data_IF_894900503000
#
_entry.id   IF_894900503000
#
_cell.length_a   1.000
_cell.length_b   1.000
_cell.length_c   1.000
_cell.angle_alpha   90.00
_cell.angle_beta   90.00
_cell.angle_gamma   90.00
#
_symmetry.space_group_name_H-M   'P 1'
#
loop_
_entity.id
_entity.type
_entity.pdbx_description
1 polymer ?
#
# COMPACT_ATOMS: atom_id res chain seq x y z
N UNK A 1 19.16 8.59 33.08
CA UNK A 1 17.80 9.36 33.13
C UNK A 1 17.62 9.83 31.78
N UNK A 2 16.19 9.82 31.59
CA UNK A 2 15.16 9.96 30.72
C UNK A 2 15.44 11.07 29.71
N UNK A 3 15.88 11.10 28.03
CA UNK A 3 15.45 11.78 27.30
C UNK A 3 14.27 13.10 27.98
N UNK A 4 14.88 14.29 27.99
CA UNK A 4 14.27 14.96 28.80
C UNK A 4 14.73 16.97 27.84
N UNK A 5 13.87 17.78 27.89
CA UNK A 5 14.61 19.16 27.64
C UNK A 5 13.26 20.30 28.56
N UNK A 6 13.45 20.24 29.99
CA UNK A 6 12.50 21.04 30.87
C UNK A 6 12.81 22.63 30.67
N UNK A 7 14.15 23.04 30.51
CA UNK A 7 13.92 24.62 29.88
C UNK A 7 13.50 25.15 28.41
N UNK A 8 13.09 24.23 28.04
CA UNK A 8 12.30 24.14 26.52
C UNK A 8 10.94 24.30 26.41
N UNK A 9 10.48 23.21 27.46
CA UNK A 9 9.10 22.93 27.81
C UNK A 9 8.78 24.38 28.56
N UNK A 10 9.39 24.64 29.78
CA UNK A 10 9.18 26.17 30.38
C UNK A 10 9.18 27.16 29.31
N UNK A 11 9.82 27.52 28.38
CA UNK A 11 9.90 28.67 27.32
C UNK A 11 8.86 28.41 26.36
N UNK A 12 7.80 27.07 26.01
CA UNK A 12 6.78 26.29 25.28
C UNK A 12 5.72 27.38 26.31
N UNK A 13 5.76 26.80 27.49
CA UNK A 13 4.44 26.86 28.35
C UNK A 13 4.28 28.76 28.63
N UNK A 14 5.68 29.32 29.14
CA UNK A 14 5.99 30.68 28.92
C UNK A 14 5.16 31.57 27.90
N UNK A 15 5.77 31.14 27.29
CA UNK A 15 5.26 32.02 25.50
C UNK A 15 3.89 31.85 25.19
N UNK A 16 2.98 30.47 25.58
CA UNK A 16 1.62 30.72 25.32
C UNK A 16 0.48 31.18 26.38
N UNK A 17 1.71 31.80 27.73
CA UNK A 17 0.97 32.28 28.93
C UNK A 17 0.95 33.77 28.21
N UNK A 18 2.05 34.77 27.27
CA UNK A 18 2.39 35.92 27.01
C UNK A 18 1.50 36.10 25.97
N UNK A 19 1.44 35.21 24.95
CA UNK A 19 0.99 35.77 23.16
C UNK A 19 0.59 34.54 23.01
N UNK A 20 -0.95 35.12 22.66
CA UNK A 20 -2.50 34.66 22.18
C UNK A 20 -2.42 33.59 20.51
N UNK A 21 -0.81 34.14 19.66
CA UNK A 21 -0.15 33.52 18.62
C UNK A 21 -0.12 32.45 19.21
N UNK A 22 0.57 32.46 19.80
CA UNK A 22 1.70 31.00 20.24
C UNK A 22 1.40 30.07 20.18
N UNK A 23 0.39 30.06 21.31
CA UNK A 23 -0.55 28.39 21.49
C UNK A 23 -0.63 27.98 20.01
N UNK A 24 -1.42 28.64 18.99
CA UNK A 24 -2.19 27.64 18.05
C UNK A 24 -0.88 27.54 16.97
N UNK A 25 0.26 27.74 17.08
CA UNK A 25 1.87 27.21 16.38
C UNK A 25 2.74 26.27 16.73
N UNK A 26 1.82 25.67 18.22
CA UNK A 26 2.03 24.52 18.72
C UNK A 26 1.19 23.41 19.02
N UNK A 27 -0.77 23.75 18.93
CA UNK A 27 -1.54 22.93 19.67
C UNK A 27 -1.33 22.12 18.72
N UNK A 28 -1.17 21.79 17.24
CA UNK A 28 -1.05 20.75 16.59
C UNK A 28 -0.12 19.38 16.37
N UNK A 29 0.97 19.96 17.01
CA UNK A 29 2.26 19.71 17.17
C UNK A 29 2.77 19.23 18.24
N UNK A 30 1.77 19.32 19.19
CA UNK A 30 2.41 19.02 21.07
C UNK A 30 0.95 18.43 21.71
N UNK A 31 1.23 17.41 22.08
CA UNK A 31 0.23 16.74 23.53
C UNK A 31 0.65 17.03 24.60
N UNK A 32 -0.03 17.12 25.78
CA UNK A 32 0.36 17.23 27.29
C UNK A 32 1.07 16.15 27.60
N UNK A 33 0.92 14.55 27.02
CA UNK A 33 2.07 13.85 27.62
C UNK A 33 3.35 13.60 26.85
N UNK A 34 3.48 14.55 26.02
CA UNK A 34 4.78 14.71 25.03
C UNK A 34 5.72 15.52 26.68
N UNK A 35 5.10 16.38 26.85
CA UNK A 35 5.92 17.30 28.24
C UNK A 35 6.75 16.11 29.40
N UNK A 36 7.64 16.26 29.49
CA UNK A 36 8.57 15.35 30.71
C UNK A 36 8.11 15.69 32.13
N UNK A 37 7.72 16.89 32.19
CA UNK A 37 7.19 16.82 33.45
C UNK A 37 5.77 17.05 33.94
N UNK A 38 5.47 16.36 35.06
CA UNK A 38 4.02 16.46 35.38
C UNK A 38 3.38 17.45 35.40
N UNK A 39 3.50 18.66 36.21
CA UNK A 39 3.42 19.92 35.98
C UNK A 39 3.15 20.44 34.75
N UNK A 40 4.40 20.50 33.65
CA UNK A 40 4.38 20.83 32.80
C UNK A 40 2.93 20.44 31.76
N UNK A 41 2.36 19.33 31.78
CA UNK A 41 1.42 18.42 31.00
C UNK A 41 -0.19 19.03 31.97
N UNK A 42 -0.21 19.09 32.94
CA UNK A 42 -1.39 19.64 34.14
C UNK A 42 -1.36 21.18 32.89
N UNK A 43 -0.56 22.24 33.32
CA UNK A 43 -0.57 23.04 32.87
C UNK A 43 -0.89 23.40 31.10
N UNK A 44 -0.55 22.38 29.74
CA UNK A 44 -0.60 22.59 28.82
C UNK A 44 -1.57 22.00 28.56
N UNK A 45 -2.40 20.92 29.47
CA UNK A 45 -3.20 20.01 29.29
C UNK A 45 -4.94 20.94 29.61
N UNK A 46 -4.67 22.49 30.50
CA UNK A 46 -5.15 23.54 30.75
C UNK A 46 -5.30 24.03 29.44
N UNK A 47 -4.37 24.70 28.98
CA UNK A 47 -4.25 25.48 27.80
C UNK A 47 -4.60 24.92 26.26
N UNK A 48 -4.49 23.87 26.46
CA UNK A 48 -5.22 23.31 24.97
C UNK A 48 -6.74 23.18 25.40
N UNK A 49 -7.51 22.67 25.96
CA UNK A 49 -8.74 23.03 26.68
C UNK A 49 -9.70 24.25 26.38
N UNK A 50 -8.63 25.21 26.86
CA UNK A 50 -8.98 26.66 27.37
C UNK A 50 -9.13 27.36 25.35
N UNK A 51 -8.23 26.52 24.83
CA UNK A 51 -8.21 26.99 22.83
C UNK A 51 -9.13 26.52 22.44
N UNK A 52 -9.67 24.99 22.59
CA UNK A 52 -10.75 24.24 21.64
C UNK A 52 -12.09 25.03 22.51
N UNK A 53 -12.35 25.38 23.75
CA UNK A 53 -13.42 26.38 24.47
C UNK A 53 -13.55 27.78 23.51
N UNK A 54 -12.42 28.25 23.03
CA UNK A 54 -12.39 29.56 22.39
C UNK A 54 -12.29 30.93 23.42
N UNK A 55 -11.38 30.08 24.77
CA UNK A 55 -11.22 30.81 26.17
C UNK A 55 -10.54 31.56 25.57
N UNK A 56 -10.04 33.31 26.02
CA UNK A 56 -8.72 34.02 26.33
C UNK A 56 -7.88 33.71 27.11
N UNK A 57 -6.60 33.04 27.03
CA UNK A 57 -5.96 32.65 27.24
C UNK A 57 -4.64 33.67 27.75
N UNK A 58 -4.68 33.70 29.49
CA UNK A 58 -3.69 34.85 29.76
C UNK A 58 -3.48 34.00 31.55
N UNK A 59 -2.34 34.63 31.83
CA UNK A 59 -2.22 34.32 33.45
C UNK A 59 -3.25 34.20 34.42
N UNK A 60 -4.04 35.15 34.63
CA UNK A 60 -4.93 34.90 35.46
C UNK A 60 -6.06 33.52 35.08
N UNK A 61 -6.83 33.98 34.16
CA UNK A 61 -7.64 32.91 33.41
C UNK A 61 -6.93 32.07 32.89
N UNK A 62 -6.14 31.43 32.76
CA UNK A 62 -5.67 30.06 33.31
C UNK A 62 -5.61 29.93 34.73
N UNK A 63 -4.69 30.53 35.55
CA UNK A 63 -4.98 30.10 37.32
C UNK A 63 -6.43 29.85 37.54
N UNK A 64 -7.50 30.60 36.93
CA UNK A 64 -8.89 30.24 37.25
C UNK A 64 -8.98 28.75 36.88
N UNK A 65 -9.00 28.78 35.37
CA UNK A 65 -9.14 27.62 34.77
C UNK A 65 -8.25 26.02 35.91
N UNK A 66 -6.93 26.47 36.20
CA UNK A 66 -6.28 25.29 36.76
C UNK A 66 -6.82 25.22 38.45
N UNK A 67 -7.44 25.85 39.15
CA UNK A 67 -8.33 26.40 40.45
C UNK A 67 -9.51 25.54 40.18
N UNK A 68 -10.19 25.99 38.89
CA UNK A 68 -11.40 24.99 38.71
C UNK A 68 -11.41 23.36 38.67
N UNK A 69 -10.51 23.30 38.66
CA UNK A 69 -9.70 21.48 37.42
C UNK A 69 -9.34 20.94 38.85
N UNK A 70 -8.93 21.36 40.11
CA UNK A 70 -8.62 21.87 40.89
C UNK A 70 -6.72 20.99 41.15
N UNK A 71 -5.95 21.60 40.19
CA UNK A 71 -4.70 21.37 39.99
C UNK A 71 -3.47 22.13 40.31
N UNK A 72 -4.16 23.24 40.72
CA UNK A 72 -3.44 24.24 40.70
C UNK A 72 -2.59 24.22 41.90
N UNK A 73 -2.78 23.23 42.95
CA UNK A 73 -2.11 23.22 44.27
C UNK A 73 -0.49 22.31 43.90
N UNK A 74 -0.72 21.59 42.80
CA UNK A 74 -0.29 20.23 42.09
C UNK A 74 1.15 20.78 41.61
N UNK A 75 0.86 21.89 40.45
CA UNK A 75 1.81 22.74 39.68
C UNK A 75 2.45 23.58 40.70
N UNK A 76 2.32 23.79 41.96
CA UNK A 76 3.51 24.60 42.70
C UNK A 76 2.57 26.41 43.44
N UNK A 77 1.47 26.16 42.99
CA UNK A 77 0.30 27.59 43.18
C UNK A 77 0.51 28.25 42.18
N UNK A 78 0.00 29.93 42.54
CA UNK A 78 0.23 30.45 41.41
C UNK A 78 1.40 31.16 40.51
N UNK A 79 2.20 30.82 42.02
CA UNK A 79 3.55 31.70 42.08
C UNK A 79 4.59 30.66 40.65
N UNK A 80 4.11 29.43 40.56
CA UNK A 80 4.85 28.97 39.16
C UNK A 80 4.48 29.04 38.03
N UNK A 81 2.98 30.07 37.85
CA UNK A 81 2.48 30.18 36.73
C UNK A 81 3.43 31.47 35.78
N UNK A 82 2.89 32.57 37.34
CA UNK A 82 3.96 33.93 37.17
C UNK A 82 5.70 33.37 36.80
N UNK A 83 6.54 32.65 37.36
CA UNK A 83 7.89 32.53 37.01
C UNK A 83 7.68 31.99 35.68
N UNK A 84 6.77 30.74 35.16
CA UNK A 84 7.11 30.35 33.75
C UNK A 84 6.70 31.68 32.64
N UNK A 85 5.75 32.79 33.32
CA UNK A 85 5.90 33.54 32.06
C UNK A 85 6.82 34.60 32.25
N UNK A 86 7.47 34.79 33.23
CA UNK A 86 8.68 35.76 32.89
C UNK A 86 9.67 35.30 32.62
N UNK A 87 10.04 34.52 32.51
CA UNK A 87 11.05 33.29 31.56
C UNK A 87 11.82 33.50 30.43
N UNK A 88 10.49 33.84 29.36
CA UNK A 88 10.82 34.02 28.32
C UNK A 88 10.06 35.44 27.83
N UNK A 89 11.28 36.01 26.46
CA UNK A 89 11.32 37.58 26.55
C UNK A 89 10.13 37.38 24.96
N UNK A 90 10.06 35.95 24.10
CA UNK A 90 9.81 36.09 22.79
C UNK A 90 9.32 35.04 22.50
N UNK A 91 7.91 34.34 21.81
CA UNK A 91 7.43 33.22 20.73
C UNK A 91 8.48 32.78 19.67
N UNK A 92 9.17 33.79 18.84
CA UNK A 92 10.02 33.66 17.85
C UNK A 92 10.43 31.90 17.38
N UNK A 93 10.83 31.50 18.31
CA UNK A 93 11.13 30.10 18.19
C UNK A 93 10.57 28.44 19.01
N UNK A 94 9.09 29.31 19.36
CA UNK A 94 8.40 28.37 19.52
C UNK A 94 7.71 27.29 18.90
N UNK A 95 8.04 27.15 17.72
CA UNK A 95 7.98 25.74 16.87
C UNK A 95 9.23 24.63 16.77
N UNK A 96 10.32 25.62 16.85
CA UNK A 96 11.86 25.05 16.74
C UNK A 96 11.72 24.25 18.33
N UNK A 97 11.00 25.28 19.80
CA UNK A 97 11.32 24.47 20.71
C UNK A 97 10.28 23.51 20.76
N UNK A 98 9.08 23.27 20.39
CA UNK A 98 8.29 21.74 20.19
C UNK A 98 8.39 21.08 19.09
N UNK A 99 9.45 20.71 18.46
CA UNK A 99 9.76 20.13 17.36
C UNK A 99 11.32 19.28 18.31
N UNK A 100 12.37 20.04 19.58
CA UNK A 100 12.83 19.62 20.03
C UNK A 100 12.09 18.61 21.51
N UNK A 101 11.23 19.08 21.48
CA UNK A 101 10.22 18.57 22.78
C UNK A 101 9.52 16.93 22.49
N UNK A 102 9.06 17.10 20.89
CA UNK A 102 8.61 16.09 20.46
C UNK A 102 9.41 15.18 19.88
N UNK A 103 11.15 15.54 19.72
CA UNK A 103 12.18 14.53 19.80
C UNK A 103 12.03 13.65 20.82
N UNK A 104 12.20 14.42 22.02
CA UNK A 104 12.79 13.58 23.41
C UNK A 104 11.63 12.73 23.90
N UNK A 105 10.70 12.98 23.44
CA UNK A 105 8.93 12.53 23.46
C UNK A 105 9.58 11.05 23.14
N UNK A 106 9.36 11.23 21.50
CA UNK A 106 9.96 10.14 21.01
C UNK A 106 11.19 9.42 21.34
N UNK A 107 12.17 9.81 21.86
CA UNK A 107 12.95 8.82 22.56
C UNK A 107 12.85 8.26 23.74
N UNK A 108 12.04 8.65 24.58
CA UNK A 108 11.26 8.39 25.63
C UNK A 108 10.39 7.00 25.30
N UNK A 109 9.84 7.33 24.58
CA UNK A 109 8.63 5.97 23.80
C UNK A 109 9.34 5.17 23.46
N UNK A 110 10.45 5.31 22.55
CA UNK A 110 11.82 4.50 22.30
C UNK A 110 12.27 3.16 23.55
N UNK A 111 12.69 4.17 24.15
CA UNK A 111 13.08 3.20 25.37
C UNK A 111 12.42 2.81 26.60
N UNK A 112 11.38 3.07 26.60
CA UNK A 112 10.16 2.16 27.20
C UNK A 112 9.91 1.28 26.32
N UNK A 113 9.57 1.35 25.19
CA UNK A 113 9.23 0.47 24.17
C UNK A 113 9.94 -0.35 23.80
N UNK A 114 11.33 -0.81 23.91
CA UNK A 114 12.68 -1.05 23.42
C UNK A 114 13.32 -1.95 24.99
N UNK A 115 12.62 -1.23 26.02
CA UNK A 115 12.76 -1.98 27.35
C UNK A 115 11.65 -3.20 28.11
N UNK A 116 10.81 -2.79 27.39
CA UNK A 116 9.54 -3.67 27.34
C UNK A 116 10.06 -4.98 26.16
N UNK A 117 10.41 -5.15 24.72
CA UNK A 117 10.86 -6.22 24.11
C UNK A 117 12.05 -6.91 24.47
N UNK A 118 12.57 -5.73 24.86
CA UNK A 118 14.08 -6.78 25.48
C UNK A 118 13.35 -7.82 26.91
N UNK A 119 12.48 -7.41 27.64
CA UNK A 119 11.69 -8.04 28.72
C UNK A 119 11.21 -9.17 28.10
N UNK A 120 10.23 -8.82 27.20
CA UNK A 120 9.61 -9.60 26.09
C UNK A 120 10.59 -10.70 25.89
N UNK A 121 11.86 -10.32 25.18
CA UNK A 121 12.36 -11.80 24.51
C UNK A 121 13.28 -12.30 25.41
N UNK A 122 13.35 -11.72 26.93
CA UNK A 122 14.39 -13.25 28.11
C UNK A 122 13.43 -13.38 28.35
N UNK A 123 11.84 -13.50 28.71
CA UNK A 123 10.82 -14.53 29.04
C UNK A 123 10.57 -15.83 27.91
N UNK A 124 10.91 -17.14 28.78
CA UNK A 124 10.69 -18.30 27.96
C UNK A 124 9.53 -18.61 27.37
N UNK A 125 8.54 -17.85 28.23
CA UNK A 125 6.76 -17.98 28.13
C UNK A 125 6.64 -17.65 27.09
N UNK A 126 7.20 -16.50 26.28
CA UNK A 126 6.41 -15.48 25.23
C UNK A 126 7.31 -16.22 24.24
N UNK A 127 6.51 -16.39 22.96
CA UNK A 127 6.82 -16.62 21.43
C UNK A 127 7.83 -15.54 21.21
N UNK A 128 9.15 -15.84 20.26
CA UNK A 128 9.92 -14.76 19.55
C UNK A 128 8.94 -14.49 18.22
N UNK A 129 7.90 -14.80 18.14
CA UNK A 129 7.32 -14.46 16.62
C UNK A 129 6.32 -13.41 17.40
N UNK A 130 6.05 -13.29 18.47
CA UNK A 130 4.99 -12.66 19.23
C UNK A 130 5.78 -10.99 19.57
N UNK A 131 6.86 -11.45 20.22
CA UNK A 131 7.81 -10.60 20.09
C UNK A 131 7.95 -9.79 19.11
N UNK A 132 8.75 -9.86 17.58
CA UNK A 132 8.66 -9.56 16.98
C UNK A 132 7.46 -8.94 15.98
N UNK A 133 6.38 -8.97 15.97
CA UNK A 133 5.25 -8.39 16.00
C UNK A 133 5.43 -7.01 16.59
N UNK A 134 5.07 -7.36 17.73
CA UNK A 134 5.99 -6.13 19.32
C UNK A 134 6.66 -5.32 18.35
N UNK A 135 7.64 -5.42 18.08
CA UNK A 135 8.47 -4.65 17.71
C UNK A 135 8.01 -3.87 16.36
N UNK A 136 7.81 -4.49 15.42
CA UNK A 136 7.12 -3.78 14.37
C UNK A 136 5.99 -2.63 14.45
N UNK A 137 4.92 -3.33 15.71
CA UNK A 137 4.08 -2.57 16.14
C UNK A 137 4.68 -1.15 16.69
N UNK A 138 5.68 -1.42 17.24
CA UNK A 138 6.37 -0.13 18.35
C UNK A 138 6.93 1.00 16.49
N UNK A 139 7.95 0.36 16.16
CA UNK A 139 8.66 0.86 14.95
C UNK A 139 7.59 1.68 14.05
N UNK A 140 6.36 1.20 13.71
CA UNK A 140 5.02 1.92 13.22
C UNK A 140 4.19 3.09 13.29
N UNK A 141 4.68 2.44 15.22
CA UNK A 141 3.87 3.83 15.99
C UNK A 141 5.12 4.83 16.02
N UNK A 142 6.15 4.54 16.19
CA UNK A 142 7.43 5.47 16.52
C UNK A 142 7.45 6.18 14.89
N UNK A 143 7.70 5.67 14.14
CA UNK A 143 7.27 6.71 12.47
C UNK A 143 6.61 7.23 12.27
N UNK A 144 4.93 6.54 12.49
CA UNK A 144 3.73 7.65 12.12
C UNK A 144 3.37 8.62 13.13
N UNK A 145 4.18 8.44 14.45
CA UNK A 145 4.72 9.95 15.34
C UNK A 145 5.34 10.68 14.82
N UNK A 146 7.17 10.37 14.19
CA UNK A 146 7.78 11.21 13.81
C UNK A 146 7.85 11.79 12.71
N UNK A 147 6.58 11.58 11.89
CA UNK A 147 6.50 12.12 10.62
C UNK A 147 5.44 13.34 10.40
N UNK A 148 6.20 14.06 10.34
CA UNK A 148 5.68 16.33 10.33
C UNK A 148 5.27 15.69 8.89
N UNK A 149 4.63 15.29 8.29
CA UNK A 149 3.81 15.40 7.12
C UNK A 149 3.13 16.50 7.60
N UNK A 150 3.44 17.66 7.26
CA UNK A 150 2.56 18.61 6.88
C UNK A 150 2.34 18.46 5.18
N UNK A 151 0.89 17.80 5.71
CA UNK A 151 -0.40 16.86 4.49
C UNK A 151 -0.75 18.21 3.51
N UNK A 152 -0.87 19.56 4.40
CA UNK A 152 -1.61 20.69 3.71
C UNK A 152 -0.40 21.54 2.78
N UNK A 153 -0.11 21.16 1.53
CA UNK A 153 0.42 21.75 0.71
C UNK A 153 0.28 23.62 0.17
N UNK A 154 1.23 24.20 0.22
CA UNK A 154 0.58 24.84 -0.77
C UNK A 154 0.16 25.14 -2.25
N UNK A 155 -0.07 25.44 -2.76
CA UNK A 155 -0.39 24.87 -4.73
C UNK A 155 0.64 25.61 -5.40
N UNK A 156 1.50 26.66 -4.83
CA UNK A 156 2.80 26.81 -5.67
C UNK A 156 4.05 25.74 -5.25
N UNK A 157 3.85 25.37 -4.11
CA UNK A 157 4.98 23.71 -4.08
C UNK A 157 4.16 22.65 -4.91
N UNK A 158 2.84 22.24 -4.97
CA UNK A 158 2.05 21.28 -5.51
C UNK A 158 2.31 21.42 -6.88
N UNK A 159 1.99 22.66 -7.68
CA UNK A 159 2.42 22.82 -8.99
C UNK A 159 3.81 22.69 -9.59
N UNK A 160 5.29 23.16 -8.91
CA UNK A 160 6.47 22.83 -9.17
C UNK A 160 6.44 21.48 -9.33
N UNK A 161 6.18 20.71 -7.79
CA UNK A 161 6.53 19.17 -8.06
C UNK A 161 5.88 18.61 -9.36
N UNK A 162 4.43 18.92 -9.61
CA UNK A 162 3.89 18.04 -10.55
C UNK A 162 4.78 18.23 -12.07
N UNK A 163 4.85 19.43 -12.24
CA UNK A 163 5.75 19.64 -13.27
C UNK A 163 6.99 19.07 -13.42
N UNK A 164 7.88 18.90 -11.82
CA UNK A 164 9.06 17.85 -12.34
C UNK A 164 8.49 16.69 -12.57
N UNK A 165 7.26 16.28 -11.70
CA UNK A 165 7.17 14.82 -11.89
C UNK A 165 6.53 14.64 -13.29
N UNK A 166 5.87 15.57 -14.25
CA UNK A 166 5.60 15.26 -15.72
C UNK A 166 6.94 14.82 -16.59
N UNK A 167 7.94 15.95 -16.12
CA UNK A 167 9.01 16.68 -16.90
C UNK A 167 9.86 14.71 -16.55
N UNK A 168 9.27 14.42 -15.31
CA UNK A 168 10.31 12.99 -15.23
C UNK A 168 9.40 11.60 -15.78
N UNK A 169 8.56 11.73 -16.10
CA UNK A 169 7.30 11.02 -16.81
C UNK A 169 7.81 10.57 -18.23
N UNK A 170 7.97 11.97 -18.79
CA UNK A 170 8.21 12.04 -20.54
C UNK A 170 9.78 11.76 -20.42
N UNK A 171 10.53 11.99 -19.57
CA UNK A 171 12.16 11.63 -19.85
C UNK A 171 12.18 9.93 -19.97
N UNK A 172 11.31 9.69 -19.02
CA UNK A 172 11.45 7.59 -18.59
C UNK A 172 9.86 7.07 -19.63
N UNK A 173 9.07 7.89 -20.71
CA UNK A 173 8.32 7.14 -21.60
C UNK A 173 8.87 6.58 -22.37
N UNK A 174 8.64 5.03 -22.68
CA UNK A 174 8.95 4.49 -23.79
C UNK A 174 7.32 4.20 -24.73
N UNK A 175 7.63 4.81 -25.93
CA UNK A 175 6.28 4.34 -26.38
C UNK A 175 4.71 4.67 -25.97
N UNK A 176 5.17 6.08 -25.40
CA UNK A 176 3.88 6.51 -24.55
C UNK A 176 3.33 5.74 -23.22
N UNK A 177 4.43 5.05 -22.77
CA UNK A 177 4.05 3.92 -21.82
C UNK A 177 4.62 4.48 -20.96
N UNK A 178 3.84 5.30 -19.42
CA UNK A 178 4.69 6.29 -18.55
C UNK A 178 4.93 5.42 -17.13
N UNK A 179 4.32 4.37 -16.95
CA UNK A 179 4.23 3.07 -16.01
C UNK A 179 4.79 2.03 -16.43
N UNK A 180 4.73 1.04 -15.40
CA UNK A 180 5.72 0.00 -15.92
C UNK A 180 4.86 -0.99 -16.33
N UNK A 181 5.69 -1.07 -18.19
CA UNK A 181 4.60 -2.10 -19.15
C UNK A 181 4.28 -3.56 -18.46
N UNK A 182 2.96 -3.93 -18.66
CA UNK A 182 2.03 -4.73 -18.57
C UNK A 182 2.51 -5.97 -19.94
N UNK A 183 3.22 -5.45 -20.88
CA UNK A 183 3.63 -6.31 -22.01
C UNK A 183 2.39 -7.08 -22.90
N UNK A 184 1.33 -6.49 -22.83
CA UNK A 184 0.21 -5.63 -23.53
C UNK A 184 0.04 -4.58 -24.00
N UNK A 185 0.14 -4.24 -25.45
CA UNK A 185 0.01 -3.29 -26.33
C UNK A 185 -1.16 -2.08 -26.18
N UNK A 186 -1.99 -2.91 -26.58
CA UNK A 186 -3.57 -2.50 -26.27
C UNK A 186 -3.62 -1.72 -24.88
N UNK A 187 -2.96 -3.01 -23.80
CA UNK A 187 -3.54 -2.45 -22.01
C UNK A 187 -2.18 -1.48 -21.82
N UNK A 188 -1.18 -1.13 -22.94
CA UNK A 188 -0.61 -0.43 -22.08
C UNK A 188 -0.50 0.80 -22.58
N UNK A 189 -1.52 0.90 -24.01
CA UNK A 189 -2.16 2.46 -24.44
C UNK A 189 -3.04 3.01 -23.25
N UNK A 190 -3.92 2.29 -23.19
CA UNK A 190 -5.23 2.35 -22.29
C UNK A 190 -4.96 2.45 -20.88
N UNK A 191 -4.06 2.10 -20.48
CA UNK A 191 -3.74 2.17 -18.75
C UNK A 191 -2.54 3.41 -18.85
N UNK A 192 -1.63 3.81 -19.64
CA UNK A 192 -0.26 3.84 -19.52
C UNK A 192 0.48 3.01 -18.98
N UNK A 193 0.76 1.76 -18.75
CA UNK A 193 1.02 0.74 -17.87
C UNK A 193 0.44 0.64 -16.53
N UNK A 194 1.35 0.20 -15.68
CA UNK A 194 0.93 0.19 -14.16
C UNK A 194 1.37 1.51 -13.46
N UNK A 195 0.91 2.51 -12.78
CA UNK A 195 1.34 3.42 -12.66
C UNK A 195 1.51 3.25 -11.05
N UNK A 196 2.43 4.99 -10.54
CA UNK A 196 2.87 4.22 -9.10
C UNK A 196 1.77 5.02 -8.53
N UNK A 197 1.55 4.57 -7.32
CA UNK A 197 0.73 4.75 -6.25
C UNK A 197 -0.20 3.94 -6.45
N UNK A 198 -0.80 3.65 -7.50
CA UNK A 198 -2.32 2.97 -8.22
C UNK A 198 -2.40 1.59 -7.09
N UNK A 199 -3.67 1.14 -6.78
CA UNK A 199 -3.90 -0.01 -6.89
C UNK A 199 -4.71 -0.51 -7.59
N UNK A 200 -4.34 -1.38 -8.29
CA UNK A 200 -4.99 -2.35 -9.77
C UNK A 200 -5.48 -3.34 -9.27
N UNK A 201 -6.65 -3.96 -9.06
CA UNK A 201 -7.10 -5.26 -9.01
C UNK A 201 -7.81 -5.86 -10.04
N UNK A 202 -7.27 -7.21 -10.10
CA UNK A 202 -7.74 -7.97 -11.18
C UNK A 202 -8.29 -9.30 -10.52
N UNK A 203 -9.73 -8.95 -11.30
CA UNK A 203 -10.53 -10.37 -10.93
C UNK A 203 -11.12 -11.11 -12.12
N UNK A 204 -11.49 -12.46 -11.79
CA UNK A 204 -11.65 -13.84 -12.52
C UNK A 204 -12.42 -14.37 -11.55
N UNK A 205 -13.16 -15.50 -12.74
CA UNK A 205 -13.57 -16.77 -12.00
C UNK A 205 -12.91 -17.75 -11.83
N UNK A 206 -12.63 -18.77 -11.21
CA UNK A 206 -11.54 -20.02 -11.04
C UNK A 206 -11.54 -20.75 -12.19
N UNK A 207 -10.22 -21.07 -12.48
CA UNK A 207 -9.56 -21.28 -13.46
C UNK A 207 -9.91 -21.03 -14.87
N UNK A 208 -10.16 -18.91 -14.98
CA UNK A 208 -10.02 -18.22 -16.39
C UNK A 208 -8.24 -17.90 -16.20
N UNK A 209 -7.28 -18.09 -15.34
CA UNK A 209 -6.16 -17.38 -15.58
C UNK A 209 -5.47 -16.56 -14.85
N UNK A 210 -6.61 -16.15 -13.85
CA UNK A 210 -6.06 -15.22 -12.72
C UNK A 210 -4.51 -14.79 -12.51
N UNK A 211 -4.25 -16.52 -11.81
CA UNK A 211 -3.03 -15.78 -11.58
C UNK A 211 -1.63 -16.70 -12.42
N UNK A 212 -2.05 -17.13 -13.81
CA UNK A 212 -1.19 -16.96 -15.06
C UNK A 212 -1.00 -15.40 -15.49
N UNK A 213 -2.10 -14.48 -15.35
CA UNK A 213 -2.26 -13.35 -16.32
C UNK A 213 -1.04 -12.68 -14.85
N UNK A 214 -1.33 -12.51 -13.53
CA UNK A 214 -0.29 -12.04 -12.83
C UNK A 214 1.24 -12.58 -12.93
N UNK A 215 1.72 -13.80 -13.63
CA UNK A 215 2.74 -14.26 -13.46
C UNK A 215 3.51 -13.49 -14.85
N UNK A 216 2.10 -13.09 -15.89
CA UNK A 216 2.37 -12.74 -17.26
C UNK A 216 3.00 -11.34 -16.84
N UNK A 217 2.52 -10.42 -15.90
CA UNK A 217 2.61 -8.93 -15.64
C UNK A 217 4.17 -9.11 -14.52
N UNK A 218 4.55 -9.63 -13.93
CA UNK A 218 5.50 -9.58 -13.20
C UNK A 218 6.78 -9.92 -14.44
N UNK A 219 6.61 -10.79 -15.26
CA UNK A 219 7.65 -11.52 -15.97
C UNK A 219 7.76 -9.64 -16.90
N UNK A 220 6.62 -9.41 -17.51
CA UNK A 220 6.73 -8.15 -18.46
C UNK A 220 7.63 -6.83 -17.77
N UNK A 221 6.91 -6.68 -16.38
CA UNK A 221 7.78 -5.85 -15.73
C UNK A 221 9.16 -5.81 -15.60
N UNK A 222 9.58 -7.36 -15.14
CA UNK A 222 11.01 -7.45 -14.98
C UNK A 222 11.87 -7.81 -16.01
N UNK A 223 11.21 -7.97 -16.88
CA UNK A 223 11.53 -8.07 -18.54
C UNK A 223 12.17 -6.14 -18.82
N UNK A 224 11.15 -5.46 -18.36
CA UNK A 224 11.31 -4.36 -18.43
C UNK A 224 12.46 -3.63 -17.39
N UNK A 225 12.81 -4.28 -16.91
CA UNK A 225 14.13 -3.83 -15.86
C UNK A 225 13.68 -3.13 -14.53
N UNK A 226 12.41 -3.88 -14.13
CA UNK A 226 11.66 -3.10 -13.07
C UNK A 226 11.28 -4.18 -11.50
N UNK A 227 12.27 -4.27 -10.74
CA UNK A 227 11.87 -5.08 -9.61
C UNK A 227 10.03 -5.89 -8.86
N UNK A 228 10.24 -6.65 -9.13
CA UNK A 228 8.74 -7.08 -8.88
C UNK A 228 8.55 -8.05 -7.66
N UNK A 229 7.65 -7.70 -6.18
CA UNK A 229 7.67 -8.41 -5.54
C UNK A 229 6.56 -9.19 -5.65
N UNK A 230 6.57 -10.55 -5.25
CA UNK A 230 5.65 -11.83 -5.69
C UNK A 230 5.01 -11.98 -4.18
N UNK A 231 3.81 -12.08 -3.82
CA UNK A 231 3.36 -12.31 -2.38
C UNK A 231 2.30 -13.32 -2.87
N UNK A 232 2.12 -14.92 -2.66
CA UNK A 232 1.72 -15.84 -3.09
C UNK A 232 1.26 -17.11 -1.85
N UNK A 233 0.60 -16.96 -1.08
CA UNK A 233 0.29 -17.91 -0.03
C UNK A 233 -0.41 -18.94 -0.62
N UNK A 234 -1.34 -18.96 -1.28
CA UNK A 234 -2.11 -20.26 -2.23
C UNK A 234 -0.97 -20.93 -2.92
N UNK A 235 0.37 -20.52 -3.52
CA UNK A 235 0.95 -21.48 -4.36
C UNK A 235 2.65 -21.22 -3.83
N UNK A 236 2.85 -22.52 -3.50
CA UNK A 236 4.69 -22.53 -3.90
C UNK A 236 5.77 -21.91 -4.88
N UNK A 237 6.22 -21.21 -4.39
CA UNK A 237 7.32 -20.51 -5.04
C UNK A 237 8.17 -21.72 -6.47
N UNK A 238 8.24 -22.68 -5.95
CA UNK A 238 8.50 -23.67 -7.38
C UNK A 238 7.61 -23.95 -8.41
N UNK A 239 6.30 -23.94 -7.75
CA UNK A 239 5.17 -24.09 -8.75
C UNK A 239 4.60 -22.62 -9.30
N UNK A 240 5.31 -21.49 -8.77
CA UNK A 240 5.18 -20.37 -10.04
C UNK A 240 6.14 -20.34 -10.59
N UNK A 241 7.22 -20.81 -10.35
CA UNK A 241 8.64 -20.50 -11.39
C UNK A 241 8.45 -21.66 -12.00
N UNK A 242 7.46 -23.23 -12.25
CA UNK A 242 7.71 -24.12 -13.06
C UNK A 242 6.67 -23.65 -14.15
N UNK A 243 5.72 -22.55 -13.67
CA UNK A 243 4.49 -21.79 -14.35
C UNK A 243 5.22 -20.93 -15.52
N UNK A 244 6.35 -20.27 -14.98
CA UNK A 244 7.53 -18.74 -15.49
C UNK A 244 7.93 -19.68 -17.00
N UNK A 245 8.67 -21.03 -16.42
CA UNK A 245 9.56 -21.77 -16.97
C UNK A 245 9.13 -22.39 -18.08
N UNK A 246 7.80 -23.23 -18.09
CA UNK A 246 6.94 -23.63 -18.68
C UNK A 246 6.42 -22.22 -20.06
N UNK A 247 6.50 -21.22 -19.44
CA UNK A 247 5.99 -19.95 -20.50
C UNK A 247 6.62 -19.34 -21.36
N UNK A 248 8.49 -19.46 -20.94
CA UNK A 248 9.78 -19.04 -21.75
C UNK A 248 9.81 -20.02 -22.14
N UNK A 249 10.24 -21.45 -21.90
CA UNK A 249 10.76 -23.06 -22.86
C UNK A 249 10.03 -23.42 -23.96
N UNK A 250 8.52 -22.76 -23.99
CA UNK A 250 7.32 -23.24 -24.55
C UNK A 250 7.35 -24.95 -24.67
N UNK A 251 7.35 -25.56 -23.43
CA UNK A 251 7.07 -26.49 -23.51
C UNK A 251 5.69 -27.00 -22.69
N UNK A 252 5.39 -28.34 -23.29
CA UNK A 252 3.63 -28.85 -23.43
C UNK A 252 3.94 -28.69 -21.38
N UNK A 253 2.81 -27.99 -20.74
CA UNK A 253 2.96 -27.94 -19.51
C UNK A 253 2.52 -29.74 -18.90
N UNK A 254 1.77 -30.46 -19.81
CA UNK A 254 1.30 -31.81 -19.29
C UNK A 254 3.19 -32.54 -19.45
N UNK A 255 3.51 -32.72 -20.21
CA UNK A 255 5.03 -33.28 -20.42
C UNK A 255 5.41 -32.84 -19.15
N UNK A 256 5.95 -31.40 -19.38
CA UNK A 256 6.90 -31.08 -18.01
C UNK A 256 6.23 -31.60 -16.86
N UNK A 257 5.23 -31.60 -16.36
CA UNK A 257 4.36 -32.00 -14.66
C UNK A 257 4.36 -33.49 -15.17
N UNK A 258 4.92 -34.28 -16.20
CA UNK A 258 4.38 -36.04 -15.91
C UNK A 258 5.88 -36.27 -15.98
N UNK A 259 6.98 -35.24 -16.45
CA UNK A 259 8.33 -36.02 -16.25
C UNK A 259 8.96 -37.03 -17.86
N UNK A 260 8.05 -36.34 -18.96
CA UNK A 260 8.50 -37.09 -19.91
C UNK A 260 8.76 -35.89 -21.02
N UNK A 261 9.52 -34.78 -20.62
CA UNK A 261 9.88 -34.15 -22.09
C UNK A 261 10.90 -34.96 -22.67
N UNK A 262 11.22 -34.19 -23.67
CA UNK A 262 11.73 -34.72 -24.81
C UNK A 262 13.24 -33.64 -24.31
N UNK A 263 14.50 -35.02 -24.75
CA UNK A 263 16.18 -33.85 -25.02
C UNK A 263 15.75 -32.68 -24.82
N UNK A 264 15.15 -32.00 -26.37
CA UNK A 264 15.16 -30.80 -26.96
C UNK A 264 14.72 -29.72 -25.72
N UNK A 265 13.50 -30.39 -25.76
CA UNK A 265 12.89 -29.70 -24.21
C UNK A 265 13.24 -29.20 -23.12
N UNK A 266 14.31 -30.00 -22.61
CA UNK A 266 15.02 -29.91 -21.32
C UNK A 266 16.14 -29.10 -21.93
N UNK A 267 16.64 -28.71 -22.92
CA UNK A 267 17.73 -27.63 -23.29
C UNK A 267 16.80 -26.36 -23.43
N UNK A 268 15.60 -26.26 -24.13
CA UNK A 268 15.53 -25.15 -24.31
C UNK A 268 14.81 -24.47 -22.33
N UNK A 269 14.40 -25.61 -21.73
CA UNK A 269 13.82 -25.00 -20.37
C UNK A 269 15.60 -24.98 -19.83
N UNK A 270 16.58 -25.21 -19.97
CA UNK A 270 17.90 -24.99 -19.08
C UNK A 270 18.35 -23.26 -19.48
N UNK A 271 17.93 -23.14 -20.85
CA UNK A 271 18.37 -21.24 -21.59
C UNK A 271 17.18 -20.53 -21.06
N UNK A 272 15.98 -21.22 -20.96
CA UNK A 272 14.83 -20.22 -20.28
C UNK A 272 14.99 -19.93 -19.00
N UNK A 273 15.37 -21.35 -17.90
CA UNK A 273 15.76 -21.03 -16.80
C UNK A 273 16.69 -19.83 -16.33
N UNK A 274 18.16 -19.90 -17.19
CA UNK A 274 18.98 -18.96 -17.31
C UNK A 274 18.67 -17.74 -17.40
N UNK A 275 17.77 -17.09 -18.69
CA UNK A 275 17.75 -16.01 -18.23
C UNK A 275 16.31 -15.44 -17.36
N UNK A 276 15.54 -16.67 -16.89
CA UNK A 276 14.43 -16.34 -15.79
C UNK A 276 15.26 -15.74 -14.96
N UNK A 277 16.43 -16.47 -13.93
CA UNK A 277 17.02 -16.33 -13.22
C UNK A 277 17.95 -15.01 -12.58
N UNK A 278 18.10 -14.60 -13.98
CA UNK A 278 18.73 -13.07 -14.26
C UNK A 278 17.51 -11.71 -13.96
N UNK A 279 15.94 -12.39 -13.68
CA UNK A 279 14.97 -10.92 -13.45
C UNK A 279 14.79 -11.33 -12.25
N UNK A 280 14.56 -9.77 -11.88
CA UNK A 280 14.19 -8.87 -10.38
C UNK A 280 13.15 -9.36 -10.31
N UNK A 281 12.60 -10.64 -9.72
CA UNK A 281 11.31 -11.18 -9.28
C UNK A 281 11.91 -11.66 -7.94
N UNK A 282 11.11 -11.30 -6.66
CA UNK A 282 10.97 -11.60 -5.21
C UNK A 282 9.94 -12.44 -5.28
N UNK A 283 9.86 -13.79 -4.60
CA UNK A 283 8.50 -14.61 -4.36
C UNK A 283 8.80 -14.73 -2.65
N UNK A 284 7.71 -14.37 -2.38
CA UNK A 284 7.30 -14.39 -0.38
C UNK A 284 6.29 -15.59 -0.71
N UNK A 285 6.34 -16.78 -0.71
CA UNK A 285 4.99 -18.48 -0.54
C UNK A 285 4.80 -18.62 0.82
N UNK A 286 5.18 -18.07 1.85
CA UNK A 286 4.80 -17.79 3.04
C UNK A 286 3.36 -18.28 3.69
N UNK A 287 3.02 -19.30 4.29
CA UNK A 287 1.62 -19.65 4.59
C UNK A 287 0.18 -18.57 5.21
N UNK A 288 1.20 -18.01 5.90
CA UNK A 288 0.64 -16.71 6.80
C UNK A 288 1.10 -15.43 6.63
N UNK A 289 0.66 -14.84 5.24
CA UNK A 289 1.20 -14.02 5.11
C UNK A 289 -0.58 -12.89 5.34
N UNK A 290 0.21 -12.06 6.02
CA UNK A 290 -0.80 -10.39 6.46
C UNK A 290 0.05 -9.62 6.12
N UNK A 291 -1.36 -8.33 5.36
CA UNK A 291 -1.07 -7.35 5.46
C UNK A 291 0.17 -6.43 5.50
N UNK A 292 0.53 -6.50 7.24
CA UNK A 292 1.43 -6.14 7.87
C UNK A 292 2.82 -6.34 7.61
N UNK A 293 2.89 -7.79 7.62
CA UNK A 293 4.39 -8.56 6.82
C UNK A 293 4.71 -8.33 5.72
N UNK A 294 3.49 -8.30 4.36
CA UNK A 294 3.93 -7.52 3.85
C UNK A 294 4.39 -6.12 3.23
N UNK A 295 3.30 -5.15 3.95
CA UNK A 295 3.85 -4.09 4.02
C UNK A 295 5.73 -3.86 4.67
N UNK A 296 6.13 -4.62 5.75
CA UNK A 296 7.57 -4.97 6.48
C UNK A 296 8.11 -5.25 5.25
N UNK A 297 7.98 -5.86 4.52
CA UNK A 297 8.77 -6.90 3.51
C UNK A 297 8.91 -6.32 2.36
N UNK A 298 7.80 -5.57 1.53
CA UNK A 298 8.06 -4.53 0.98
C UNK A 298 8.68 -3.30 0.90
N UNK A 299 9.08 -2.86 2.20
CA UNK A 299 9.77 -1.62 2.83
C UNK A 299 11.17 -2.26 2.71
N UNK A 300 11.52 -3.42 3.36
CA UNK A 300 13.40 -4.00 3.40
C UNK A 300 13.37 -3.90 1.89
N UNK A 301 12.51 -4.68 0.86
CA UNK A 301 12.77 -4.60 -0.42
C UNK A 301 12.79 -3.36 -0.81
N UNK A 302 12.22 -2.32 -1.02
CA UNK A 302 12.02 -1.11 -1.75
C UNK A 302 13.50 -0.41 -0.77
N UNK A 303 13.68 -0.71 0.53
CA UNK A 303 14.80 0.09 0.82
C UNK A 303 16.07 -0.28 0.08
N UNK A 304 16.34 -1.39 -0.35
CA UNK A 304 17.00 -2.18 -0.95
C UNK A 304 17.17 -2.27 -2.76
N UNK A 305 16.23 -1.05 -2.91
CA UNK A 305 15.95 -1.18 -4.76
C UNK A 305 15.23 -2.03 -5.26
N UNK A 306 15.33 -2.97 -4.22
CA UNK A 306 14.26 -4.44 -5.00
C UNK A 306 12.61 -4.46 -5.55
N UNK A 307 11.58 -3.43 -5.29
CA UNK A 307 10.92 -3.47 -4.87
C UNK A 307 9.85 -2.25 -6.12
N UNK A 308 9.79 -2.85 -6.91
CA UNK A 308 9.09 -1.63 -8.33
C UNK A 308 7.92 -1.76 -8.63
N UNK A 309 7.40 -3.43 -8.19
CA UNK A 309 5.94 -3.39 -8.06
C UNK A 309 5.53 -4.29 -7.06
N UNK A 310 3.94 -4.29 -6.44
CA UNK A 310 4.03 -5.78 -6.08
C UNK A 310 2.49 -6.25 -6.63
N UNK A 311 2.67 -7.92 -6.38
CA UNK A 311 1.81 -8.20 -6.45
C UNK A 311 1.09 -9.33 -5.78
N UNK A 312 -0.37 -9.08 -5.34
CA UNK A 312 -0.49 -10.06 -4.20
C UNK A 312 -1.83 -11.26 -4.68
N UNK A 313 -1.21 -12.59 -4.80
CA UNK A 313 -1.99 -13.51 -4.82
C UNK A 313 -2.85 -14.57 -3.97
N UNK A 314 -4.24 -14.13 -3.73
CA UNK A 314 -4.76 -13.46 -3.76
C UNK A 314 -5.65 -13.01 -1.96
N UNK A 315 -6.10 -11.76 -1.85
CA UNK A 315 -6.28 -11.28 -0.69
C UNK A 315 -6.96 -12.22 0.40
N UNK A 316 -8.43 -12.72 0.09
CA UNK A 316 -8.67 -13.41 0.32
C UNK A 316 -8.43 -14.75 1.12
N UNK A 317 -7.03 -15.28 0.86
CA UNK A 317 -5.82 -15.81 1.75
C UNK A 317 -4.92 -14.79 2.37
N UNK A 318 -4.87 -13.53 2.93
CA UNK A 318 -4.21 -13.04 3.69
C UNK A 318 -4.65 -13.10 5.18
N UNK A 319 -3.95 -13.85 6.12
CA UNK A 319 -4.50 -13.89 6.96
C UNK A 319 -5.06 -12.89 7.95
N UNK A 320 -6.35 -12.85 8.20
CA UNK A 320 -6.63 -10.99 9.22
C UNK A 320 -6.59 -11.02 10.14
N UNK A 321 -6.22 -11.89 10.90
CA UNK A 321 -5.87 -11.79 12.71
C UNK A 321 -6.14 -10.84 13.55
N UNK A 322 -6.95 -10.20 13.27
CA UNK A 322 -7.55 -9.28 14.19
C UNK A 322 -7.82 -10.87 15.61
N UNK A 323 -7.97 -10.39 16.24
CA UNK A 323 -8.38 -11.31 18.09
C UNK A 323 -10.17 -10.85 18.36
N UNK A 324 -11.02 -10.40 16.45
CA UNK A 324 -12.39 -10.34 17.22
C UNK A 324 -13.25 -11.60 16.28
N UNK A 325 -13.47 -12.55 16.89
CA UNK A 325 -14.43 -13.44 16.69
C UNK A 325 -16.01 -13.35 15.72
N UNK A 326 -16.39 -12.34 15.51
CA UNK A 326 -17.67 -11.52 14.59
C UNK A 326 -17.29 -10.65 13.51
N UNK A 327 -16.22 -10.60 12.89
CA UNK A 327 -16.08 -9.94 11.56
C UNK A 327 -16.65 -10.46 10.39
N UNK A 328 -17.57 -9.71 9.70
CA UNK A 328 -17.70 -10.27 8.61
C UNK A 328 -16.64 -10.10 7.35
N UNK A 329 -16.85 -11.28 6.80
CA UNK A 329 -16.01 -11.70 5.93
C UNK A 329 -15.33 -10.45 4.96
N UNK A 330 -16.85 -8.99 4.13
CA UNK A 330 -16.98 -8.09 3.45
C UNK A 330 -15.63 -7.36 3.84
N UNK A 331 -15.87 -7.28 5.55
CA UNK A 331 -15.17 -6.15 6.28
C UNK A 331 -13.49 -6.31 6.37
N UNK A 332 -13.31 -7.52 6.20
CA UNK A 332 -11.60 -8.21 6.07
C UNK A 332 -11.04 -7.72 5.00
N UNK A 333 -12.02 -8.19 4.41
CA UNK A 333 -11.62 -7.80 2.66
C UNK A 333 -11.35 -6.16 2.17
N UNK A 334 -12.48 -5.52 2.51
CA UNK A 334 -12.51 -3.82 2.65
C UNK A 334 -11.29 -3.32 3.43
N UNK A 335 -10.86 -4.17 5.05
CA UNK A 335 -9.57 -3.22 5.47
C UNK A 335 -8.29 -3.92 4.88
N UNK A 336 -7.94 -5.18 4.00
CA UNK A 336 -7.50 -5.67 3.52
C UNK A 336 -7.07 -4.63 1.88
N UNK A 337 -8.06 -4.28 1.19
CA UNK A 337 -7.82 -3.58 0.47
C UNK A 337 -7.24 -2.41 0.27
N UNK A 338 -7.70 -1.51 1.99
CA UNK A 338 -7.52 -0.59 2.40
C UNK A 338 -6.13 -0.26 2.37
N UNK A 339 -5.35 -1.18 2.98
CA UNK A 339 -4.11 -1.47 3.99
C UNK A 339 -3.30 -1.59 2.37
N UNK A 340 -3.91 -2.36 1.53
CA UNK A 340 -2.81 -2.16 -0.29
C UNK A 340 -2.76 -0.96 -0.28
N UNK A 341 -4.40 -0.12 -0.90
CA UNK A 341 -4.16 1.35 -1.46
C UNK A 341 -3.06 2.10 -0.24
N UNK A 342 -3.33 2.01 0.94
CA UNK A 342 -2.18 2.82 1.64
C UNK A 342 -0.82 2.66 1.54
N UNK A 343 -0.56 1.27 1.33
CA UNK A 343 1.00 0.40 1.39
C UNK A 343 1.52 1.47 -0.61
N UNK A 344 0.56 1.43 -1.47
CA UNK A 344 0.95 1.68 -2.90
C UNK A 344 1.34 3.04 -2.71
N UNK A 345 0.37 3.90 -1.72
CA UNK A 345 0.76 5.52 -1.40
C UNK A 345 1.88 6.11 -0.89
N UNK A 346 2.27 4.90 0.26
CA UNK A 346 3.06 5.22 1.15
C UNK A 346 4.52 4.74 0.14
N UNK A 347 4.38 3.55 -0.78
CA UNK A 347 5.90 3.37 -1.24
C UNK A 347 6.04 3.99 -2.72
N UNK A 348 5.25 4.81 -3.42
CA UNK A 348 5.26 5.32 -4.45
C UNK A 348 5.23 4.03 -5.51
N UNK A 349 4.49 2.93 -5.50
CA UNK A 349 4.75 1.87 -5.99
C UNK A 349 3.29 1.31 -6.60
N UNK A 350 3.11 0.88 -7.99
CA UNK A 350 2.47 0.29 -7.93
C UNK A 350 1.77 -1.26 -7.55
N UNK A 351 0.39 -1.16 -6.91
CA UNK A 351 -0.11 -2.36 -6.03
C UNK A 351 -1.06 -3.68 -7.18
N UNK A 352 -0.42 -4.85 -7.50
CA UNK A 352 -1.60 -5.57 -8.11
C UNK A 352 -2.62 -6.74 -7.08
N UNK A 353 -3.46 -5.84 -7.02
CA UNK A 353 -4.50 -7.18 -6.22
C UNK A 353 -5.23 -7.81 -6.68
N UNK A 354 -5.37 -9.40 -6.75
CA UNK A 354 -5.72 -10.56 -7.11
C UNK A 354 -7.25 -10.92 -6.12
N UNK A 355 -7.99 -10.91 -7.00
CA UNK A 355 -9.47 -10.98 -6.14
C UNK A 355 -10.37 -12.30 -7.25
N UNK A 356 -11.62 -12.91 -6.18
CA UNK A 356 -12.07 -13.60 -6.91
C UNK A 356 -13.36 -13.25 -7.08
N UNK A 357 -14.09 -13.66 -8.25
CA UNK A 357 -15.82 -13.26 -8.73
C UNK A 357 -16.21 -14.25 -8.43
N UNK A 358 -17.65 -13.80 -7.64
CA UNK A 358 -19.08 -14.20 -7.27
C UNK A 358 -19.15 -15.70 -8.35
N UNK A 359 -20.01 -16.51 -7.95
CA UNK A 359 -20.91 -17.15 -8.85
C UNK A 359 -22.16 -16.42 -9.42
N UNK A 360 -22.33 -14.95 -9.38
CA UNK A 360 -23.62 -14.65 -10.03
C UNK A 360 -23.19 -14.27 -11.43
N UNK A 361 -22.30 -14.56 -11.93
CA UNK A 361 -21.42 -14.31 -13.06
C UNK A 361 -21.64 -15.11 -14.04
N UNK A 362 -22.18 -16.34 -13.36
CA UNK A 362 -22.89 -17.20 -14.28
C UNK A 362 -23.68 -17.67 -14.62
N UNK A 363 -24.90 -17.18 -13.95
CA UNK A 363 -25.71 -16.76 -14.49
C UNK A 363 -26.17 -16.21 -15.58
N UNK A 364 -25.43 -15.30 -16.12
CA UNK A 364 -25.57 -14.34 -17.17
C UNK A 364 -25.31 -14.90 -18.74
N UNK A 365 -26.28 -14.75 -19.73
CA UNK A 365 -25.87 -14.58 -20.84
C UNK A 365 -24.42 -14.56 -21.02
N UNK A 366 -23.91 -15.45 -21.79
CA UNK A 366 -22.48 -15.56 -21.93
C UNK A 366 -21.62 -15.03 -20.74
N UNK A 367 -21.58 -15.49 -19.83
CA UNK A 367 -20.80 -15.74 -18.08
C UNK A 367 -19.90 -14.41 -18.18
N UNK A 368 -20.38 -13.41 -19.00
CA UNK A 368 -19.37 -12.35 -18.66
C UNK A 368 -19.34 -11.41 -17.71
N UNK A 369 -18.35 -11.25 -16.81
CA UNK A 369 -18.32 -10.24 -15.89
C UNK A 369 -18.43 -8.93 -15.88
N UNK A 370 -19.14 -8.03 -14.43
CA UNK A 370 -19.04 -6.93 -14.71
C UNK A 370 -18.75 -6.16 -13.59
N UNK A 371 -18.65 -5.37 -12.93
CA UNK A 371 -18.29 -4.58 -11.60
C UNK A 371 -18.73 -5.50 -10.59
N UNK A 372 -20.57 -5.13 -10.28
CA UNK A 372 -21.33 -5.75 -10.05
C UNK A 372 -21.12 -7.06 -8.82
N UNK A 373 -20.06 -8.11 -9.76
CA UNK A 373 -19.47 -9.49 -9.63
C UNK A 373 -18.67 -9.62 -8.26
N UNK A 374 -18.73 -8.01 -8.09
CA UNK A 374 -17.29 -7.77 -6.92
C UNK A 374 -18.36 -7.43 -6.22
N UNK A 375 -19.32 -8.38 -5.69
CA UNK A 375 -20.35 -7.10 -4.55
C UNK A 375 -19.84 -7.37 -3.53
N UNK A 376 -19.16 -8.89 -2.68
CA UNK A 376 -18.98 -8.72 -1.90
C UNK A 376 -17.67 -8.17 -1.15
N UNK A 377 -16.90 -6.79 -2.19
CA UNK A 377 -16.14 -6.27 -1.78
C UNK A 377 -16.70 -4.62 -2.78
N UNK A 378 -17.63 -4.35 -2.19
CA UNK A 378 -18.07 -2.73 -2.66
C UNK A 378 -16.91 -1.74 -2.21
N UNK A 379 -15.99 -2.19 -1.06
CA UNK A 379 -14.90 -1.46 -0.30
C UNK A 379 -13.91 -1.76 -1.64
N UNK A 380 -13.42 -2.50 -2.36
CA UNK A 380 -12.47 -2.93 -3.68
C UNK A 380 -13.22 -1.87 -4.56
N UNK A 381 -14.41 -1.77 -4.91
CA UNK A 381 -14.47 -0.94 -6.06
C UNK A 381 -14.40 0.44 -5.66
N UNK A 382 -14.48 0.87 -4.61
CA UNK A 382 -14.32 2.16 -4.00
C UNK A 382 -12.63 2.19 -3.79
N UNK A 383 -12.01 1.66 -3.24
CA UNK A 383 -10.33 1.80 -3.25
C UNK A 383 -9.40 1.66 -4.16
N UNK A 384 -9.92 1.30 -5.18
CA UNK A 384 -9.11 0.45 -6.60
C UNK A 384 -9.21 2.02 -7.19
N UNK A 385 -8.17 2.19 -7.84
CA UNK A 385 -7.83 2.96 -9.03
C UNK A 385 -7.92 2.60 -10.34
N UNK A 386 -7.60 1.33 -10.23
CA UNK A 386 -8.12 0.14 -11.67
C UNK A 386 -8.67 -1.05 -11.65
N UNK A 387 -9.99 -1.48 -12.19
CA UNK A 387 -10.46 -2.79 -12.07
C UNK A 387 -10.05 -3.41 -13.28
N UNK A 388 -9.48 -4.60 -13.19
CA UNK A 388 -9.31 -5.24 -14.91
C UNK A 388 -10.31 -6.85 -14.27
N UNK A 389 -11.38 -7.30 -15.37
CA UNK A 389 -12.00 -8.24 -15.00
C UNK A 389 -11.47 -9.43 -16.22
N UNK A 390 -10.99 -10.41 -15.93
CA UNK A 390 -10.46 -11.43 -16.94
C UNK A 390 -11.65 -12.12 -17.40
N UNK A 391 -12.07 -12.28 -18.82
CA UNK A 391 -12.76 -12.74 -19.11
C UNK A 391 -11.90 -13.68 -20.40
N UNK A 392 -12.74 -15.16 -20.04
CA UNK A 392 -12.20 -16.12 -21.75
C UNK A 392 -13.71 -16.41 -22.47
N UNK A 393 -14.45 -15.97 -23.49
CA UNK A 393 -15.41 -16.26 -23.96
C UNK A 393 -15.90 -17.90 -24.21
N UNK A 394 -14.49 -18.59 -24.92
CA UNK A 394 -14.70 -19.77 -24.78
C UNK A 394 -14.55 -20.83 -24.24
N UNK A 395 -14.77 -20.57 -22.82
CA UNK A 395 -14.73 -21.52 -21.40
C UNK A 395 -16.20 -21.65 -21.12
N UNK A 396 -16.94 -20.42 -22.32
CA UNK A 396 -18.44 -20.54 -22.04
C UNK A 396 -19.47 -21.20 -22.99
N UNK A 397 -18.36 -21.72 -24.01
CA UNK A 397 -18.30 -22.79 -25.39
C UNK A 397 -19.23 -21.25 -26.44
N UNK A 398 -18.90 -20.06 -25.98
CA UNK A 398 -19.15 -18.74 -27.17
C UNK A 398 -18.09 -19.04 -28.23
N UNK A 399 -18.72 -19.08 -29.51
CA UNK A 399 -17.49 -19.61 -30.46
C UNK A 399 -16.81 -17.77 -31.39
N UNK A 400 -17.48 -17.10 -31.12
CA UNK A 400 -17.70 -15.91 -31.86
C UNK A 400 -18.04 -14.84 -30.74
N UNK A 401 -17.36 -13.91 -30.05
CA UNK A 401 -17.18 -12.39 -29.29
C UNK A 401 -18.20 -11.66 -29.86
N UNK A 402 -18.96 -11.26 -28.70
CA UNK A 402 -20.36 -10.44 -29.21
C UNK A 402 -19.48 -8.98 -28.97
N UNK A 403 -18.92 -8.73 -28.83
CA UNK A 403 -18.15 -7.17 -29.17
C UNK A 403 -17.55 -7.09 -30.20
N UNK A 404 -16.02 -7.85 -30.12
CA UNK A 404 -15.22 -7.48 -31.27
C UNK A 404 -15.63 -8.35 -32.58
N UNK A 405 -16.64 -9.38 -32.46
CA UNK A 405 -16.86 -10.31 -33.12
C UNK A 405 -15.66 -11.49 -33.97
N UNK A 406 -14.81 -11.61 -32.87
CA UNK A 406 -13.55 -12.26 -33.06
C UNK A 406 -14.20 -13.76 -32.64
N UNK A 407 -13.17 -14.65 -33.02
CA UNK A 407 -13.27 -15.99 -33.05
C UNK A 407 -12.74 -16.33 -31.56
N UNK A 408 -13.00 -16.66 -30.49
CA UNK A 408 -12.89 -16.87 -28.77
C UNK A 408 -12.28 -17.94 -28.65
N UNK A 409 -11.72 -18.94 -29.80
CA UNK A 409 -10.42 -19.78 -29.51
C UNK A 409 -9.13 -18.80 -29.36
N UNK A 410 -8.31 -19.15 -28.53
CA UNK A 410 -7.62 -18.45 -27.61
C UNK A 410 -7.38 -17.04 -27.71
N UNK A 411 -8.33 -16.81 -27.46
CA UNK A 411 -8.91 -15.07 -26.86
C UNK A 411 -9.34 -15.23 -25.57
N UNK A 412 -8.75 -14.32 -24.94
CA UNK A 412 -8.80 -13.77 -24.01
C UNK A 412 -9.37 -12.36 -23.47
N UNK A 413 -9.96 -11.73 -22.89
CA UNK A 413 -10.49 -10.56 -22.49
C UNK A 413 -10.46 -9.89 -21.60
N UNK A 414 -9.68 -8.87 -21.25
CA UNK A 414 -9.30 -8.28 -20.00
C UNK A 414 -10.31 -6.69 -20.27
N UNK A 415 -11.18 -6.69 -19.59
CA UNK A 415 -12.49 -5.75 -19.17
C UNK A 415 -12.05 -5.20 -18.04
N UNK A 416 -11.60 -3.56 -19.11
CA UNK A 416 -11.08 -2.79 -17.84
C UNK A 416 -12.57 -1.66 -17.37
N UNK A 417 -12.83 -2.60 -16.14
CA UNK A 417 -14.30 -1.99 -15.83
C UNK A 417 -14.01 -0.50 -15.06
N UNK A 418 -13.24 -0.56 -14.41
CA UNK A 418 -12.81 1.21 -13.88
C UNK A 418 -11.62 1.57 -13.86
N UNK A 419 -11.34 2.87 -14.13
CA UNK A 419 -10.04 3.18 -14.16
C UNK A 419 -10.39 4.97 -14.26
N UNK A 420 -9.60 5.75 -12.74
CA UNK A 420 -9.77 6.98 -12.50
C UNK A 420 -9.09 7.87 -13.30
N UNK A 421 -8.28 7.43 -13.82
CA UNK A 421 -7.22 8.53 -14.77
C UNK A 421 -7.77 8.71 -16.44
N UNK A 422 -8.53 7.14 -16.39
CA UNK A 422 -8.56 7.03 -17.87
C UNK A 422 -9.80 6.38 -18.24
N UNK A 423 -9.76 5.95 -19.57
CA UNK A 423 -11.23 5.22 -20.31
C UNK A 423 -11.47 4.00 -19.69
N UNK A 424 -12.69 3.27 -19.78
CA UNK A 424 -12.92 2.32 -19.49
C UNK A 424 -13.12 1.22 -20.61
N UNK A 425 -12.99 0.04 -20.94
CA UNK A 425 -13.18 -0.66 -22.03
C UNK A 425 -12.66 -2.04 -22.33
N UNK A 426 -12.75 -3.05 -23.21
CA UNK A 426 -11.89 -3.82 -23.39
C UNK A 426 -10.38 -4.07 -24.15
N UNK A 427 -9.66 -4.92 -23.94
CA UNK A 427 -8.20 -5.12 -24.29
C UNK A 427 -8.54 -6.47 -24.69
N UNK A 428 -8.04 -7.21 -25.86
CA UNK A 428 -7.88 -8.47 -26.33
C UNK A 428 -6.84 -8.99 -26.21
N UNK A 429 -6.33 -10.05 -25.66
CA UNK A 429 -5.26 -10.92 -25.74
C UNK A 429 -5.32 -12.20 -26.16
N UNK A 430 -4.04 -12.58 -26.84
CA UNK A 430 -4.01 -14.03 -27.74
C UNK A 430 -3.43 -14.85 -26.06
N UNK A 431 -3.84 -16.34 -26.38
CA UNK A 431 -3.44 -17.37 -25.23
C UNK A 431 -3.04 -18.74 -25.97
N UNK A 432 -2.41 -19.55 -25.52
CA UNK A 432 -2.19 -21.14 -25.46
C UNK A 432 -3.43 -21.57 -24.77
N UNK A 433 -3.75 -22.75 -25.09
CA UNK A 433 -4.83 -23.43 -24.35
C UNK A 433 -4.37 -23.40 -22.70
N UNK A 434 -2.88 -23.84 -22.60
CA UNK A 434 -2.48 -23.68 -20.88
C UNK A 434 -2.51 -22.32 -20.25
N UNK A 435 -2.78 -21.71 -20.95
CA UNK A 435 -2.42 -19.93 -20.24
C UNK A 435 -1.11 -19.66 -19.53
N UNK A 436 -0.78 -20.66 -20.16
CA UNK A 436 1.22 -20.31 -19.76
C UNK A 436 1.99 -19.37 -20.94
N UNK A 437 1.14 -19.26 -21.67
CA UNK A 437 1.58 -17.72 -22.63
C UNK A 437 0.25 -17.29 -23.16
N UNK A 438 1.20 -15.73 -22.65
CA UNK A 438 -0.33 -14.62 -23.09
C UNK A 438 0.82 -13.42 -24.30
N UNK A 439 0.41 -13.06 -24.73
CA UNK A 439 0.49 -12.12 -26.18
C UNK A 439 -0.43 -10.87 -26.61
N UNK A 440 0.18 -9.93 -27.06
CA UNK A 440 -1.21 -9.10 -28.04
C UNK A 440 -2.03 -9.89 -29.09
N UNK A 441 -2.95 -10.16 -29.33
CA UNK A 441 -4.28 -10.34 -29.85
C UNK A 441 -4.40 -10.00 -31.86
N UNK A 442 -3.69 -10.93 -32.45
CA UNK A 442 -4.03 -10.75 -33.54
C UNK A 442 -5.28 -10.89 -34.58
N UNK A 443 -5.74 -10.64 -34.76
CA UNK A 443 -7.28 -11.05 -35.46
C UNK A 443 -7.09 -11.90 -36.66
N UNK A 444 -7.38 -12.79 -36.92
CA UNK A 444 -7.11 -13.53 -37.98
C UNK A 444 -7.53 -12.93 -39.68
N UNK A 445 -6.70 -13.28 -40.49
CA UNK A 445 -6.76 -12.39 -41.96
C UNK A 445 -8.04 -12.54 -42.37
N UNK A 446 -8.17 -13.44 -42.14
CA UNK A 446 -9.77 -13.60 -42.87
C UNK A 446 -11.39 -12.94 -42.25
N UNK A 447 -10.88 -12.26 -41.03
CA UNK A 447 -11.64 -11.18 -40.52
C UNK A 447 -11.06 -9.70 -40.93
N UNK A 448 -9.99 -9.52 -40.85
CA UNK A 448 -9.69 -8.63 -41.81
C UNK A 448 -10.18 -8.53 -42.65
N UNK A 449 -10.06 -9.09 -43.43
CA UNK A 449 -10.30 -9.18 -45.09
C UNK A 449 -12.19 -8.52 -45.30
N UNK A 450 -12.83 -9.02 -44.41
CA UNK A 450 -14.36 -9.09 -44.56
C UNK A 450 -14.44 -7.80 -43.53
N UNK A 451 -13.68 -7.22 -42.97
CA UNK A 451 -13.77 -5.61 -42.28
C UNK A 451 -13.23 -4.86 -42.90
N UNK A 452 -12.36 -4.63 -44.26
CA UNK A 452 -11.68 -3.59 -44.29
C UNK A 452 -12.00 -3.06 -45.32
N UNK A 453 -13.52 -2.75 -45.17
CA UNK A 453 -14.25 -2.17 -45.88
C UNK A 453 -15.28 -0.91 -45.32
#
# INVERSE_FOLDING_TARGET
MQPHASELEEAIIGACLIEQEALPLVADKLRPEMFYDDHHQLIFAALIAMYQANKKIDILTVKEELTRRGVLEKIGGPYTIVQLSSRVASSAHIEYHAQIVHQKYLAREAVVGFNKLLTCAMDETIDIDDTLIDAHNLLDRLEGESGHHDHIRCMDTLMTDTLKEAELRIAKSVNGVTGIPTGLTELDQKTGGLQDSDLIVIAARPSVGKTAFALHLARSAAMAGNAVAVYSPEMQGERLADRWLAAASNINPYRWRNGIPTLQEMENAHTAASELSGLPIYVDDSTSVSMDHIRSSARLLKSRNQCDAIIIDYLQLCDMTTKQANRNREQEVAQATRKAKLLAKELHIPVVLLSQLNRESENRPGGRPELAHLRESGAIEQDADVVMLLYRPAMQRIVTDRESGYPTEGLGVVIVAKQRNGETGNVYFGHNPSMTKIYDYVPPLEYLEKHAK
#
